data_IF_957433914953
#
_entry.id   IF_957433914953
#
_cell.length_a   1.000
_cell.length_b   1.000
_cell.length_c   1.000
_cell.angle_alpha   90.00
_cell.angle_beta   90.00
_cell.angle_gamma   90.00
#
_symmetry.space_group_name_H-M   'P 1'
#
loop_
_entity.id
_entity.type
_entity.pdbx_description
1 polymer ?
#
# COMPACT_ATOMS: atom_id res chain seq x y z
N UNK A 1 1.93 -13.22 3.92
CA UNK A 1 1.65 -11.55 3.48
C UNK A 1 2.22 -10.88 4.33
N UNK A 2 2.49 -9.63 3.75
CA UNK A 2 3.48 -8.58 5.16
C UNK A 2 2.06 -7.67 5.58
N UNK A 3 1.98 -7.77 6.86
CA UNK A 3 1.28 -7.07 7.31
C UNK A 3 1.70 -5.21 7.01
N UNK A 4 0.57 -4.73 7.52
CA UNK A 4 0.31 -2.93 7.23
C UNK A 4 1.41 -2.25 7.91
N UNK A 5 1.68 -2.92 9.14
CA UNK A 5 2.55 -2.35 10.04
C UNK A 5 3.91 -2.86 9.46
N UNK A 6 4.25 -4.24 9.33
CA UNK A 6 5.83 -4.44 8.62
C UNK A 6 6.03 -3.51 7.53
N UNK A 7 4.98 -3.22 7.08
CA UNK A 7 5.34 -2.47 5.81
C UNK A 7 6.12 -0.59 5.98
N UNK A 8 4.78 -0.16 7.15
CA UNK A 8 5.27 0.95 7.58
C UNK A 8 6.84 0.68 8.03
N UNK A 9 7.26 -0.09 8.94
CA UNK A 9 8.56 0.03 9.90
C UNK A 9 9.62 -0.48 8.69
N UNK A 10 9.07 -0.93 7.41
CA UNK A 10 10.59 -1.34 6.45
C UNK A 10 10.37 -0.28 5.95
N UNK A 11 9.63 1.31 5.70
CA UNK A 11 9.39 2.35 5.14
C UNK A 11 10.29 3.33 5.78
N UNK A 12 9.95 3.19 7.38
CA UNK A 12 10.59 4.50 8.01
C UNK A 12 11.52 3.44 8.11
N UNK A 13 12.39 3.03 8.96
CA UNK A 13 13.74 2.19 8.95
C UNK A 13 14.75 2.37 7.11
N UNK A 14 13.89 2.73 6.12
CA UNK A 14 14.86 2.77 5.44
C UNK A 14 14.39 4.58 5.21
N UNK A 15 13.56 5.08 4.88
CA UNK A 15 13.40 5.93 4.48
C UNK A 15 13.09 7.39 5.04
N UNK A 16 12.79 6.92 6.31
CA UNK A 16 12.74 7.41 7.96
C UNK A 16 11.21 8.13 7.46
N UNK A 17 10.45 7.96 6.57
CA UNK A 17 9.16 8.43 6.39
C UNK A 17 7.91 7.55 6.81
N UNK A 18 7.28 8.09 7.35
CA UNK A 18 5.91 7.11 7.61
C UNK A 18 4.87 7.38 6.61
N UNK A 19 4.03 6.11 6.19
CA UNK A 19 3.31 5.94 5.29
C UNK A 19 1.72 5.31 5.67
N UNK A 20 0.49 5.87 5.38
CA UNK A 20 -0.61 5.96 5.56
C UNK A 20 -0.75 4.46 5.27
N UNK A 21 -1.51 3.70 6.07
CA UNK A 21 -2.43 1.63 5.63
C UNK A 21 -3.53 2.36 4.59
N UNK A 22 -4.00 3.32 4.28
CA UNK A 22 -4.86 4.07 3.08
C UNK A 22 -3.86 3.65 1.57
N UNK A 23 -2.47 4.22 1.97
CA UNK A 23 -1.69 4.21 0.75
C UNK A 23 -1.38 2.71 0.90
N UNK A 24 -0.64 1.86 1.85
CA UNK A 24 -0.54 0.39 1.39
C UNK A 24 -1.58 -0.18 1.01
N UNK A 25 -3.09 -0.14 1.42
CA UNK A 25 -4.12 -0.67 0.65
C UNK A 25 -4.40 -0.41 -0.70
N UNK A 26 -3.98 1.07 -1.33
CA UNK A 26 -4.06 1.36 -2.84
C UNK A 26 -3.33 0.82 -3.37
N UNK A 27 -1.95 0.77 -3.06
CA UNK A 27 -1.05 -0.11 -3.93
C UNK A 27 -1.43 -1.99 -3.81
N UNK A 28 -1.81 -2.37 -2.26
CA UNK A 28 -1.87 -3.41 -2.43
C UNK A 28 -3.27 -3.96 -3.76
N UNK A 29 -4.35 -3.35 -3.53
CA UNK A 29 -5.45 -3.52 -4.52
C UNK A 29 -5.10 -3.14 -5.86
N UNK A 30 -3.61 -2.40 -6.07
CA UNK A 30 -3.63 -2.50 -7.61
C UNK A 30 -2.64 -3.21 -8.01
N UNK A 31 -1.97 -4.35 -7.41
CA UNK A 31 -1.50 -5.32 -7.73
C UNK A 31 -1.95 -6.55 -7.62
N UNK A 32 -3.48 -6.25 -7.29
CA UNK A 32 -4.27 -8.00 -6.85
C UNK A 32 -4.36 -8.29 -5.55
N UNK A 33 -3.56 -7.70 -4.46
CA UNK A 33 -3.30 -8.20 -3.38
C UNK A 33 -4.35 -8.58 -2.60
N UNK A 34 -5.62 -7.99 -2.80
CA UNK A 34 -6.74 -7.34 -1.95
C UNK A 34 -7.57 -8.37 -2.19
N UNK A 35 -8.25 -9.40 -1.00
CA UNK A 35 -9.11 -10.18 -1.19
C UNK A 35 -10.89 -9.61 -1.83
N UNK A 36 -10.63 -8.64 -2.28
CA UNK A 36 -11.86 -8.35 -2.83
C UNK A 36 -12.14 -6.19 -2.54
N UNK A 37 -13.41 -5.83 -3.09
CA UNK A 37 -13.83 -4.61 -2.41
C UNK A 37 -13.83 -4.84 -1.05
N UNK A 38 -13.94 -3.94 -0.33
CA UNK A 38 -14.22 -3.64 0.96
C UNK A 38 -15.85 -3.45 1.28
N UNK A 39 -16.55 -3.65 1.89
CA UNK A 39 -18.01 -3.70 1.75
C UNK A 39 -18.48 -1.96 1.85
N UNK A 40 -18.06 -1.26 2.07
CA UNK A 40 -17.95 0.47 2.38
C UNK A 40 -17.25 0.97 1.01
N UNK A 41 -17.56 0.51 -0.07
CA UNK A 41 -16.57 1.08 -0.90
C UNK A 41 -17.58 1.26 -1.98
N UNK A 42 -17.65 2.63 -2.41
CA UNK A 42 -18.88 3.46 -2.96
C UNK A 42 -18.58 3.34 -5.13
N UNK A 43 -17.51 3.50 -4.80
CA UNK A 43 -16.84 2.75 -6.36
C UNK A 43 -15.78 2.06 -6.19
N UNK A 44 -15.81 1.00 -7.41
CA UNK A 44 -14.59 0.23 -7.92
C UNK A 44 -13.50 1.39 -8.19
N UNK A 45 -13.54 2.06 -9.02
CA UNK A 45 -12.36 3.05 -10.19
C UNK A 45 -12.65 4.61 -9.54
N UNK A 46 -13.59 5.03 -8.64
CA UNK A 46 -13.37 7.15 -8.24
C UNK A 46 -12.17 6.66 -6.96
N UNK A 47 -10.93 6.63 -7.08
CA UNK A 47 -9.98 6.48 -5.82
C UNK A 47 -10.24 8.67 -5.31
N UNK A 48 -10.54 8.49 -4.15
CA UNK A 48 -10.77 9.81 -3.94
C UNK A 48 -9.92 10.66 -3.67
N UNK A 49 -8.58 9.75 -3.16
CA UNK A 49 -7.30 10.66 -3.36
C UNK A 49 -5.88 10.03 -3.73
N UNK A 50 -5.32 11.12 -5.38
CA UNK A 50 -4.29 9.57 -5.73
C UNK A 50 -3.81 9.88 -4.80
N UNK A 51 -2.74 8.72 -4.85
CA UNK A 51 -1.69 8.13 -3.84
C UNK A 51 -0.36 8.72 -4.29
N UNK A 52 -0.04 9.89 -3.21
CA UNK A 52 1.34 10.59 -4.41
C UNK A 52 2.34 9.69 -4.41
N UNK A 53 3.26 9.74 -6.07
CA UNK A 53 3.89 8.95 -6.46
C UNK A 53 5.04 8.09 -5.53
N UNK A 54 5.52 8.99 -4.60
CA UNK A 54 7.06 8.73 -3.44
C UNK A 54 6.30 7.93 -2.36
N UNK A 55 5.19 7.36 -2.53
CA UNK A 55 4.53 6.81 -1.48
C UNK A 55 4.79 5.49 -1.93
N UNK A 56 4.19 5.17 -3.29
CA UNK A 56 3.81 4.27 -4.28
C UNK A 56 5.26 3.53 -4.46
N UNK A 57 6.07 3.76 -4.52
CA UNK A 57 7.20 3.48 -4.95
C UNK A 57 8.13 2.85 -3.48
N UNK A 58 8.07 3.58 -2.40
CA UNK A 58 8.19 3.17 -1.16
C UNK A 58 8.23 2.10 -1.18
N UNK A 59 6.29 1.56 -0.99
CA UNK A 59 5.69 0.31 -0.77
C UNK A 59 5.88 -0.62 -1.48
N UNK A 60 6.14 -0.16 -2.89
CA UNK A 60 6.54 -1.58 -3.66
C UNK A 60 7.60 -1.83 -3.54
N UNK A 61 8.75 -1.31 -2.83
CA UNK A 61 9.81 -1.74 -2.60
C UNK A 61 10.17 -2.39 -1.77
N UNK A 62 9.33 -2.44 -0.44
CA UNK A 62 9.15 -3.33 0.47
C UNK A 62 8.59 -4.15 0.07
N UNK A 63 6.88 -4.07 -0.69
CA UNK A 63 6.59 -5.71 -1.21
C UNK A 63 7.46 -6.37 -1.86
N UNK A 64 8.00 -5.83 -2.96
CA UNK A 64 9.33 -6.61 -3.38
C UNK A 64 9.66 -7.53 -2.23
N UNK A 65 10.48 -6.78 -1.43
CA UNK A 65 11.27 -7.63 -0.33
C UNK A 65 10.81 -8.48 0.66
N UNK A 66 9.28 -8.44 1.03
CA UNK A 66 8.37 -9.10 1.72
C UNK A 66 7.84 -10.48 0.21
N UNK A 67 8.30 -10.59 -0.96
CA UNK A 67 7.94 -11.50 -1.61
C UNK A 67 6.46 -11.41 -1.32
N UNK A 68 5.63 -10.23 -1.73
CA UNK A 68 4.42 -10.30 -2.39
C UNK A 68 4.14 -9.64 -3.80
N UNK A 69 4.87 -9.11 -4.66
CA UNK A 69 5.24 -8.82 -5.99
C UNK A 69 6.44 -8.88 -6.55
#
# INVERSE_FOLDING_TARGET
MATYRQIQDDIRGRYGKSVKTCRIADVKASHGLTRGAASNRISANARKYPCPHWARAMIEDSMHRFGMI
#
